data_IF_643277923010
#
_entry.id   IF_643277923010
#
_cell.length_a   1.000
_cell.length_b   1.000
_cell.length_c   1.000
_cell.angle_alpha   90.00
_cell.angle_beta   90.00
_cell.angle_gamma   90.00
#
_symmetry.space_group_name_H-M   'P 1'
#
loop_
_entity.id
_entity.type
_entity.pdbx_description
1 polymer ?
#
# COMPACT_ATOMS: atom_id res chain seq x y z
N UNK A 1 3.19 20.30 -5.59
CA UNK A 1 3.32 18.54 -5.33
C UNK A 1 2.95 18.52 -4.06
N UNK A 2 1.90 17.56 -3.50
CA UNK A 2 1.61 17.04 -2.43
C UNK A 2 2.12 15.73 -2.14
N UNK A 3 1.98 15.41 -1.12
CA UNK A 3 2.69 14.07 -0.30
C UNK A 3 1.03 13.53 0.20
N UNK A 4 1.87 11.69 0.09
CA UNK A 4 0.66 11.20 0.51
C UNK A 4 1.32 10.23 1.98
N UNK A 5 0.79 10.05 3.12
CA UNK A 5 1.38 9.25 4.18
C UNK A 5 1.08 8.20 4.88
N UNK A 6 1.27 7.08 4.47
CA UNK A 6 0.38 5.90 5.07
C UNK A 6 1.16 5.58 6.95
N UNK A 7 -0.44 5.60 7.43
CA UNK A 7 -0.23 5.16 8.83
C UNK A 7 -0.89 4.54 9.50
N UNK A 8 -0.65 3.79 11.01
CA UNK A 8 -0.95 2.66 11.08
C UNK A 8 -3.04 2.78 10.86
N UNK A 9 -3.35 1.65 10.64
CA UNK A 9 -2.85 0.03 10.83
C UNK A 9 -2.20 -0.40 9.45
N UNK A 10 -1.91 0.65 8.51
CA UNK A 10 -1.26 0.08 7.63
C UNK A 10 -0.05 0.47 7.11
N UNK A 11 0.62 -0.43 6.65
CA UNK A 11 2.04 -0.70 6.63
C UNK A 11 2.34 -0.88 5.55
N UNK A 12 3.17 -0.08 4.42
CA UNK A 12 3.67 -0.18 2.94
C UNK A 12 5.18 -0.51 2.69
N UNK A 13 5.90 -1.47 2.00
CA UNK A 13 7.04 -1.89 2.04
C UNK A 13 7.44 -2.07 0.19
N UNK A 14 8.58 -1.38 0.05
CA UNK A 14 9.07 -1.68 -1.03
C UNK A 14 9.73 -2.99 -1.43
N UNK A 15 9.46 -3.74 -2.45
CA UNK A 15 10.24 -5.10 -2.69
C UNK A 15 11.83 -4.77 -3.37
N UNK A 16 12.89 -5.32 -2.63
CA UNK A 16 14.40 -4.94 -2.52
C UNK A 16 14.61 -6.30 -3.17
N UNK A 17 16.03 -6.17 -4.65
CA UNK A 17 15.95 -7.65 -5.40
C UNK A 17 16.82 -8.18 -4.39
N UNK A 18 17.34 -7.77 -3.34
CA UNK A 18 17.85 -8.55 -2.30
C UNK A 18 17.11 -8.95 -1.22
N UNK A 19 15.68 -9.31 -1.33
CA UNK A 19 14.67 -9.69 -0.63
C UNK A 19 14.62 -9.10 0.29
N UNK A 20 14.80 -8.12 1.09
CA UNK A 20 14.30 -7.11 2.03
C UNK A 20 13.65 -6.04 1.46
N UNK A 21 12.61 -6.56 2.30
CA UNK A 21 11.53 -5.55 2.56
C UNK A 21 11.41 -3.94 3.33
N UNK A 22 11.23 -3.35 2.26
CA UNK A 22 12.03 -1.78 2.59
C UNK A 22 10.77 -0.46 2.69
N UNK A 23 10.33 0.02 4.09
CA UNK A 23 9.12 0.39 3.96
C UNK A 23 8.80 2.16 3.76
N UNK A 24 7.73 2.06 2.97
CA UNK A 24 7.50 3.41 2.36
C UNK A 24 6.62 4.13 3.25
N UNK A 25 7.01 4.86 3.63
CA UNK A 25 6.64 6.04 4.60
C UNK A 25 5.64 7.06 3.78
N UNK A 26 6.13 7.54 2.75
CA UNK A 26 5.57 8.69 2.12
C UNK A 26 5.67 8.12 0.73
N UNK A 27 4.79 8.93 -0.28
CA UNK A 27 4.86 9.01 -1.61
C UNK A 27 4.35 10.24 -1.99
N UNK A 28 5.37 10.63 -3.01
CA UNK A 28 5.08 12.05 -4.01
C UNK A 28 3.83 12.13 -4.49
N UNK A 29 2.89 13.10 -5.06
CA UNK A 29 1.85 13.06 -5.38
C UNK A 29 1.74 14.07 -6.31
N UNK A 30 1.44 13.83 -8.28
CA UNK A 30 1.22 14.80 -8.91
C UNK A 30 0.34 14.44 -9.59
N UNK A 31 -0.76 15.62 -9.59
CA UNK A 31 -2.16 15.51 -10.28
C UNK A 31 -1.91 15.90 -11.57
N UNK A 32 -1.96 15.34 -12.75
CA UNK A 32 -1.77 16.04 -13.68
C UNK A 32 -2.93 16.43 -14.51
N UNK A 33 -4.62 15.61 -14.51
CA UNK A 33 -5.56 15.44 -14.75
C UNK A 33 -6.78 15.53 -13.46
N UNK A 34 -8.19 15.45 -13.71
CA UNK A 34 -9.04 15.19 -12.70
C UNK A 34 -9.29 13.48 -12.72
N UNK A 35 -8.68 13.64 -13.77
CA UNK A 35 -8.91 11.80 -14.07
C UNK A 35 -7.13 10.78 -13.86
N UNK A 36 -6.36 11.72 -13.28
CA UNK A 36 -4.54 10.91 -13.59
C UNK A 36 -4.10 11.74 -12.51
N UNK A 37 -3.36 10.56 -12.00
CA UNK A 37 -2.22 11.19 -10.85
C UNK A 37 -1.33 10.01 -11.32
N UNK A 38 0.03 10.92 -10.80
CA UNK A 38 1.40 9.77 -10.66
C UNK A 38 1.30 10.01 -9.27
N UNK A 39 2.03 8.80 -8.21
CA UNK A 39 2.20 8.43 -7.07
C UNK A 39 4.17 8.04 -7.47
N UNK A 40 4.88 8.29 -6.51
CA UNK A 40 6.09 8.39 -6.86
C UNK A 40 6.86 7.79 -5.26
N UNK A 41 7.21 6.97 -4.59
CA UNK A 41 8.20 6.57 -3.52
C UNK A 41 9.30 6.54 -3.90
N UNK A 42 10.25 7.06 -3.46
CA UNK A 42 12.26 6.58 -3.76
C UNK A 42 12.66 6.46 -1.94
N UNK A 43 13.16 5.10 -1.48
CA UNK A 43 13.48 4.83 -0.89
C UNK A 43 15.28 4.00 -0.97
N UNK A 44 15.91 4.14 0.17
CA UNK A 44 17.21 3.26 -0.02
C UNK A 44 17.31 2.02 1.03
N UNK A 45 17.06 0.83 0.55
CA UNK A 45 17.96 -0.39 0.96
C UNK A 45 18.67 -0.21 1.70
N UNK A 46 18.64 -0.56 3.28
CA UNK A 46 19.59 -0.88 4.22
C UNK A 46 20.79 -1.51 4.50
N UNK A 47 20.11 -3.26 3.98
CA UNK A 47 21.21 -4.05 3.39
C UNK A 47 22.03 -4.01 2.18
N UNK A 48 21.49 -3.85 1.01
CA UNK A 48 22.54 -3.48 -0.04
C UNK A 48 22.53 -2.43 -0.37
N UNK A 49 22.56 -1.24 0.28
CA UNK A 49 22.66 0.57 -0.37
C UNK A 49 21.98 0.73 -1.46
N UNK A 50 20.87 -0.34 -2.46
CA UNK A 50 20.40 -0.39 -3.80
C UNK A 50 19.16 1.00 -3.23
N UNK A 51 18.83 2.33 -4.40
CA UNK A 51 17.73 3.02 -4.53
C UNK A 51 16.61 2.43 -5.11
N UNK A 52 15.32 2.25 -4.64
CA UNK A 52 14.50 1.84 -5.37
C UNK A 52 13.41 3.39 -5.27
N UNK A 53 13.01 3.23 -7.12
CA UNK A 53 12.42 4.05 -6.66
C UNK A 53 11.42 3.79 -8.18
N UNK A 54 10.08 4.18 -7.59
CA UNK A 54 8.89 3.34 -8.38
C UNK A 54 7.91 4.25 -8.52
N UNK A 55 7.20 4.52 -9.91
CA UNK A 55 6.03 5.46 -9.77
C UNK A 55 4.82 4.65 -10.59
N UNK A 56 3.86 5.03 -9.68
CA UNK A 56 2.43 4.59 -9.74
C UNK A 56 1.81 5.12 -10.92
N UNK A 57 0.85 4.99 -12.15
CA UNK A 57 0.07 6.06 -12.45
C UNK A 57 -1.33 5.58 -12.44
N UNK A 58 -2.02 6.04 -12.11
CA UNK A 58 -3.18 6.10 -11.53
C UNK A 58 -4.15 6.70 -12.93
N UNK A 59 -5.28 5.93 -13.27
CA UNK A 59 -5.99 6.56 -14.02
C UNK A 59 -8.04 6.59 -13.59
N UNK A 60 -8.81 6.48 -14.24
CA UNK A 60 -10.15 5.59 -13.65
C UNK A 60 -10.33 4.35 -13.56
N UNK A 61 -9.34 4.03 -14.74
CA UNK A 61 -9.02 2.27 -14.76
C UNK A 61 -8.04 1.97 -13.32
N UNK A 62 -8.67 1.00 -12.77
CA UNK A 62 -7.85 0.18 -11.95
C UNK A 62 -6.96 -0.38 -12.81
N UNK A 63 -5.83 -0.16 -11.85
CA UNK A 63 -4.24 -0.94 -12.14
C UNK A 63 -3.91 -2.09 -10.83
N UNK A 64 -3.23 -2.69 -10.92
CA UNK A 64 -2.18 -3.25 -10.02
C UNK A 64 -1.12 -3.25 -9.61
N UNK A 65 -0.58 -3.15 -9.01
CA UNK A 65 0.58 -2.79 -8.25
C UNK A 65 1.45 -4.05 -7.32
N UNK A 66 0.82 -4.75 -6.67
CA UNK A 66 0.81 -6.08 -6.11
C UNK A 66 2.29 -6.46 -6.07
N UNK A 67 2.89 -6.32 -7.57
CA UNK A 67 3.97 -6.84 -8.07
C UNK A 67 5.31 -5.50 -7.33
N UNK A 68 5.46 -4.59 -7.29
CA UNK A 68 5.82 -3.26 -6.75
C UNK A 68 5.82 -3.58 -5.13
N UNK A 69 5.23 -3.48 -4.51
CA UNK A 69 5.00 -3.58 -3.05
C UNK A 69 4.17 -4.62 -2.16
N UNK A 70 4.35 -4.42 -1.16
CA UNK A 70 3.87 -5.34 -0.22
C UNK A 70 2.56 -4.24 0.69
N UNK A 71 2.08 -4.81 1.22
CA UNK A 71 0.99 -4.12 2.10
C UNK A 71 0.09 -4.92 3.30
N UNK A 72 0.83 -4.50 4.17
CA UNK A 72 0.11 -5.36 5.27
C UNK A 72 -0.95 -4.46 6.51
N UNK A 73 -2.03 -5.14 6.84
CA UNK A 73 -2.49 -4.41 7.67
C UNK A 73 -2.26 -5.16 8.88
N UNK A 74 -1.85 -4.14 9.88
CA UNK A 74 -1.66 -4.91 11.31
C UNK A 74 -3.42 -4.40 11.98
N UNK A 75 -3.57 -5.96 12.89
CA UNK A 75 -4.92 -5.76 13.80
C UNK A 75 -4.41 -5.62 15.15
N UNK A 76 -4.59 -4.10 15.57
CA UNK A 76 -4.75 -4.28 17.21
C UNK A 76 -4.86 -5.35 17.69
N UNK A 77 -4.24 -6.42 18.80
CA UNK A 77 -4.87 -7.56 19.58
C UNK A 77 -5.20 -6.61 21.10
N UNK A 78 -6.09 -7.77 21.64
CA UNK A 78 -6.59 -7.07 22.52
C UNK A 78 -5.76 -7.79 24.10
N UNK A 79 -5.23 -8.96 23.72
CA UNK A 79 -4.02 -9.66 24.42
C UNK A 79 -2.33 -9.63 24.17
N UNK A 80 -1.72 -8.13 23.78
CA UNK A 80 -0.51 -8.60 23.71
C UNK A 80 0.03 -9.04 22.21
N UNK A 81 -0.54 -10.06 21.58
CA UNK A 81 -0.44 -10.65 20.27
C UNK A 81 -0.37 -9.68 18.97
N UNK A 82 0.68 -8.89 18.42
CA UNK A 82 0.40 -8.16 16.93
C UNK A 82 0.42 -9.17 16.26
N UNK A 83 -0.80 -9.15 14.91
CA UNK A 83 -1.62 -9.67 14.18
C UNK A 83 -1.10 -8.95 13.03
N UNK A 84 -0.35 -9.13 12.27
CA UNK A 84 0.13 -8.83 10.89
C UNK A 84 -1.08 -9.45 9.78
N UNK A 85 -1.98 -9.19 8.49
CA UNK A 85 -2.49 -9.64 7.52
C UNK A 85 -1.52 -9.00 6.28
N UNK A 86 -0.94 -9.48 5.16
CA UNK A 86 -0.62 -9.19 3.95
C UNK A 86 -1.81 -9.13 3.07
N UNK A 87 -1.99 -8.14 2.08
CA UNK A 87 -2.56 -7.85 1.55
C UNK A 87 -2.35 -8.41 0.10
N UNK A 88 -3.30 -9.52 -0.53
CA UNK A 88 -2.73 -10.70 -1.30
C UNK A 88 -2.80 -10.11 -3.12
N UNK A 89 -3.88 -8.61 -3.00
CA UNK A 89 -3.43 -7.85 -3.87
C UNK A 89 -3.53 -5.98 -3.56
N UNK A 90 -2.84 -5.33 -4.61
CA UNK A 90 -2.64 -4.12 -4.25
C UNK A 90 -3.11 -3.13 -5.47
N UNK A 91 -4.43 -2.08 -5.04
CA UNK A 91 -4.93 -1.93 -6.38
C UNK A 91 -5.29 -0.45 -6.73
N UNK A 92 -5.03 0.79 -7.50
CA UNK A 92 -5.30 1.81 -7.16
C UNK A 92 -6.30 2.04 -8.74
N UNK A 93 -6.48 3.44 -8.68
CA UNK A 93 -7.44 4.34 -9.40
C UNK A 93 -7.43 5.94 -9.19
N UNK A 94 -7.91 6.49 -9.98
CA UNK A 94 -8.57 7.79 -9.59
C UNK A 94 -10.29 7.61 -9.77
N UNK A 95 -10.54 8.62 -9.05
CA UNK A 95 -12.28 8.38 -8.73
C UNK A 95 -12.63 9.48 -8.37
N UNK A 96 -13.77 10.47 -8.57
CA UNK A 96 -14.46 11.96 -8.47
C UNK A 96 -12.99 12.63 -7.96
N UNK A 97 -11.73 12.72 -8.72
CA UNK A 97 -10.93 13.77 -8.93
C UNK A 97 -10.03 13.00 -7.01
N UNK A 98 -10.20 11.66 -6.26
CA UNK A 98 -9.54 11.40 -5.14
C UNK A 98 -8.90 10.10 -5.79
N UNK A 99 -7.48 9.80 -5.03
CA UNK A 99 -6.57 8.52 -5.51
C UNK A 99 -7.39 7.75 -4.46
N UNK A 100 -7.69 6.62 -5.05
CA UNK A 100 -8.25 4.83 -4.22
C UNK A 100 -7.21 4.12 -4.45
N UNK A 101 -6.75 3.90 -3.29
CA UNK A 101 -5.58 2.98 -3.04
C UNK A 101 -6.81 1.52 -2.25
N UNK A 102 -6.39 0.29 -2.74
CA UNK A 102 -7.43 -0.63 -1.79
C UNK A 102 -6.47 -2.16 -2.53
N UNK A 103 -6.65 -2.94 -1.67
CA UNK A 103 -6.46 -4.26 -1.62
C UNK A 103 -7.51 -5.20 -0.93
N UNK A 104 -7.16 -6.34 -1.38
CA UNK A 104 -8.02 -8.10 -1.23
C UNK A 104 -6.98 -8.31 -0.19
N UNK A 105 -7.50 -9.37 1.03
CA UNK A 105 -6.95 -9.78 1.73
C UNK A 105 -7.77 -11.62 1.96
N UNK A 106 -7.12 -12.19 2.12
CA UNK A 106 -7.64 -13.51 2.80
C UNK A 106 -7.00 -14.00 3.98
N UNK A 107 -8.22 -14.46 4.80
CA UNK A 107 -7.75 -14.71 6.49
C UNK A 107 -8.51 -15.75 6.74
N UNK A 108 -7.73 -17.11 7.67
CA UNK A 108 -8.53 -17.80 8.26
C UNK A 108 -9.39 -17.63 9.19
N UNK A 109 -10.71 -17.53 9.37
CA UNK A 109 -11.22 -17.40 10.72
C UNK A 109 -11.30 -18.70 11.64
N UNK A 110 -10.10 -19.16 12.38
CA UNK A 110 -10.56 -20.14 13.37
C UNK A 110 -11.28 -20.83 14.10
N UNK A 111 -12.32 -19.82 14.24
CA UNK A 111 -13.22 -20.40 14.71
C UNK A 111 -14.86 -20.54 14.40
N UNK A 112 -14.89 -20.27 12.96
CA UNK A 112 -15.85 -20.74 11.82
C UNK A 112 -14.82 -21.81 10.40
N UNK A 113 -13.84 -21.86 10.79
CA UNK A 113 -13.63 -22.52 9.69
C UNK A 113 -13.05 -22.42 8.42
N UNK A 114 -13.65 -21.07 8.68
CA UNK A 114 -14.13 -19.99 6.94
C UNK A 114 -13.08 -19.39 6.54
N UNK A 115 -12.72 -19.18 5.44
CA UNK A 115 -11.40 -18.69 4.31
C UNK A 115 -12.82 -17.15 4.21
N UNK A 116 -12.36 -16.19 5.07
CA UNK A 116 -12.68 -14.78 4.69
C UNK A 116 -11.99 -14.08 3.82
N UNK A 117 -12.61 -13.33 2.68
CA UNK A 117 -12.18 -12.50 1.61
C UNK A 117 -12.69 -11.45 1.89
N UNK A 118 -12.20 -10.35 1.88
CA UNK A 118 -12.51 -8.76 1.67
C UNK A 118 -11.80 -8.01 1.41
N UNK A 119 -12.25 -6.76 0.56
CA UNK A 119 -11.55 -5.84 -0.36
C UNK A 119 -11.23 -4.57 1.02
N UNK A 120 -10.03 -3.86 1.26
CA UNK A 120 -9.98 -2.88 2.31
C UNK A 120 -9.66 -1.86 1.59
N UNK A 121 -9.67 -0.68 1.70
CA UNK A 121 -8.95 0.54 1.63
C UNK A 121 -8.02 0.84 1.62
N UNK A 122 -6.73 0.94 1.76
CA UNK A 122 -5.32 1.76 2.31
C UNK A 122 -5.77 3.09 2.25
N UNK A 123 -6.00 3.55 3.91
CA UNK A 123 -6.19 4.75 4.14
C UNK A 123 -4.63 5.20 4.08
N UNK A 124 -4.59 6.53 3.41
CA UNK A 124 -3.31 8.02 3.67
C UNK A 124 -3.74 9.22 4.34
N UNK A 125 -2.78 10.31 4.54
CA UNK A 125 -3.03 11.37 4.79
C UNK A 125 -2.29 11.93 4.07
N UNK A 126 -3.13 13.22 3.33
CA UNK A 126 -2.22 13.91 2.11
C UNK A 126 -2.01 15.34 3.37
N UNK A 127 -0.63 15.25 2.98
CA UNK A 127 0.29 16.66 3.19
C UNK A 127 0.48 17.14 1.94
N UNK A 128 -0.09 18.80 2.66
CA UNK A 128 0.07 20.15 1.60
C UNK A 128 1.03 20.38 1.64
#
# INVERSE_FOLDING_TARGET
>A
MGKIKFKYPMMLFAKCECSKQVPIEEMEVEEKSDDKAKLRYKVKCSLCGKNIDKTLNLTEDEKEFTDLMNVFKVIPSIKDELAIIKLDTVKGRMKDKEIFLYGDYSHLRFWDNVVQKDLIKIPYERKE
#
